data_IF_458019584602
#
_entry.id   IF_458019584602
#
_cell.length_a   1.000
_cell.length_b   1.000
_cell.length_c   1.000
_cell.angle_alpha   90.00
_cell.angle_beta   90.00
_cell.angle_gamma   90.00
#
_symmetry.space_group_name_H-M   'P 1'
#
loop_
_entity.id
_entity.type
_entity.pdbx_description
1 polymer ?
#
# COMPACT_ATOMS: atom_id res chain seq x y z
N UNK A 1 -3.05 -10.09 -0.22
CA UNK A 1 -2.60 -9.45 -1.16
C UNK A 1 -3.03 -8.24 -0.32
N UNK A 2 -4.42 -8.60 0.22
CA UNK A 2 -5.22 -7.20 1.33
C UNK A 2 -4.18 -7.09 2.62
N UNK A 3 -3.52 -8.08 3.34
CA UNK A 3 -2.62 -7.66 4.23
C UNK A 3 -1.00 -7.99 4.33
N UNK A 4 -0.23 -7.60 3.14
CA UNK A 4 0.68 -7.35 3.05
C UNK A 4 1.30 -6.02 2.91
N UNK A 5 0.29 -4.88 2.84
CA UNK A 5 0.12 -3.49 2.60
C UNK A 5 0.12 -2.91 4.45
N UNK A 6 -0.31 -3.80 5.33
CA UNK A 6 -0.68 -3.12 6.98
C UNK A 6 1.03 -2.70 7.52
N UNK A 7 1.58 -3.72 6.94
CA UNK A 7 3.57 -3.40 7.64
C UNK A 7 3.91 -2.55 7.02
N UNK A 8 3.81 -2.30 5.96
CA UNK A 8 4.49 -1.00 4.71
C UNK A 8 3.84 0.16 5.59
N UNK A 9 2.55 0.38 5.25
CA UNK A 9 1.88 1.68 5.65
C UNK A 9 2.08 1.90 6.94
N UNK A 10 1.89 0.86 8.40
CA UNK A 10 2.23 1.24 9.81
C UNK A 10 3.66 2.14 10.10
N UNK A 11 4.84 1.67 9.04
CA UNK A 11 6.08 2.16 8.91
C UNK A 11 6.60 3.26 8.62
N UNK A 12 5.29 3.52 7.23
CA UNK A 12 5.79 5.00 6.92
C UNK A 12 4.59 5.76 7.61
N UNK A 13 3.59 5.43 8.38
CA UNK A 13 3.20 6.76 9.11
C UNK A 13 3.73 6.95 10.31
N UNK A 14 4.25 5.71 10.83
CA UNK A 14 5.08 5.86 12.02
C UNK A 14 6.65 7.39 11.94
N UNK A 15 7.05 6.63 10.44
CA UNK A 15 7.96 7.52 10.06
C UNK A 15 7.61 9.08 10.10
N UNK A 16 6.63 9.68 9.44
CA UNK A 16 6.04 10.73 9.42
C UNK A 16 5.28 11.31 10.91
N UNK A 17 4.97 10.60 11.72
CA UNK A 17 4.58 10.82 12.56
C UNK A 17 5.88 11.49 13.81
N UNK A 18 6.61 10.41 13.65
CA UNK A 18 8.55 10.71 14.32
C UNK A 18 8.52 12.35 14.10
N UNK A 19 7.89 12.76 12.47
CA UNK A 19 8.73 13.76 11.91
C UNK A 19 8.05 15.37 12.42
N UNK A 20 6.70 14.92 12.79
CA UNK A 20 5.88 15.70 13.39
C UNK A 20 5.60 16.02 14.68
N UNK A 21 5.84 14.95 15.45
CA UNK A 21 5.49 15.04 16.37
C UNK A 21 6.79 15.83 17.27
N UNK A 22 7.60 16.51 17.33
CA UNK A 22 8.54 17.73 17.27
C UNK A 22 8.00 18.96 17.26
N UNK A 23 7.03 19.02 16.23
CA UNK A 23 6.72 20.34 15.36
C UNK A 23 4.92 20.79 15.94
N UNK A 24 4.13 19.79 16.07
CA UNK A 24 3.00 19.79 16.54
C UNK A 24 2.73 19.38 17.99
N UNK A 25 3.67 18.65 19.20
CA UNK A 25 3.64 18.29 20.20
C UNK A 25 2.56 16.36 19.79
N UNK A 26 1.91 16.52 21.34
CA UNK A 26 1.25 15.04 21.28
C UNK A 26 0.24 14.84 20.08
N UNK A 27 0.77 14.27 19.37
CA UNK A 27 0.11 13.20 18.69
C UNK A 27 -1.45 12.15 18.61
N UNK A 28 -2.73 12.47 18.38
CA UNK A 28 -3.91 12.01 18.90
C UNK A 28 -3.98 10.31 18.34
N UNK A 29 -4.61 9.59 18.71
CA UNK A 29 -5.30 7.92 18.35
C UNK A 29 -5.71 8.45 16.54
N UNK A 30 -7.13 9.40 16.49
CA UNK A 30 -6.92 9.51 15.69
C UNK A 30 -6.24 10.15 14.52
N UNK A 31 -5.46 10.99 14.60
CA UNK A 31 -4.53 11.56 13.72
C UNK A 31 -3.94 10.25 13.08
N UNK A 32 -3.30 9.19 14.12
CA UNK A 32 -2.49 8.53 13.74
C UNK A 32 -3.56 7.08 13.02
N UNK A 33 -4.77 7.22 13.36
CA UNK A 33 -5.25 6.44 12.87
C UNK A 33 -5.90 7.07 11.15
N UNK A 34 -6.15 8.09 10.99
CA UNK A 34 -6.06 8.92 9.80
C UNK A 34 -4.84 9.05 8.61
N UNK A 35 -3.67 9.20 9.25
CA UNK A 35 -2.10 8.66 8.49
C UNK A 35 -2.32 7.53 8.11
N UNK A 36 -2.62 6.22 8.98
CA UNK A 36 -2.14 5.03 8.62
C UNK A 36 -3.53 4.77 7.33
N UNK A 37 -4.78 5.17 7.43
CA UNK A 37 -5.18 5.12 6.20
C UNK A 37 -5.22 5.48 4.75
N UNK A 38 -4.57 6.87 5.15
CA UNK A 38 -3.75 7.55 3.58
C UNK A 38 -2.47 7.00 3.26
N UNK A 39 -1.77 6.57 4.35
CA UNK A 39 -0.74 5.52 3.93
C UNK A 39 -1.40 4.00 3.46
N UNK A 40 -1.96 3.23 3.79
CA UNK A 40 -2.99 2.31 2.84
C UNK A 40 -3.48 2.54 2.22
N UNK A 41 -4.38 3.53 1.94
CA UNK A 41 -4.90 3.79 0.62
C UNK A 41 -3.61 4.31 -0.53
N UNK A 42 -2.80 4.78 -0.84
CA UNK A 42 -1.30 5.13 -1.24
C UNK A 42 -0.55 4.21 -1.99
N UNK A 43 -0.48 3.29 -1.21
CA UNK A 43 0.20 1.99 -1.06
C UNK A 43 -0.52 1.20 -2.24
N UNK A 44 -2.64 1.09 -1.21
CA UNK A 44 -2.96 0.40 -2.78
C UNK A 44 -3.17 0.82 -4.15
N UNK A 45 -3.26 2.31 -4.38
CA UNK A 45 -3.13 3.22 -5.57
C UNK A 45 -2.21 2.88 -6.24
N UNK A 46 -0.83 3.00 -6.15
CA UNK A 46 0.61 2.58 -6.58
C UNK A 46 0.66 0.91 -6.50
N UNK A 47 -0.03 -0.06 -6.20
CA UNK A 47 0.20 -1.67 -6.57
C UNK A 47 -0.77 -1.60 -7.75
N UNK A 48 -1.94 -0.63 -7.88
CA UNK A 48 -2.83 -1.10 -8.76
C UNK A 48 -2.26 -0.50 -9.88
N UNK A 49 -1.88 0.97 -10.00
CA UNK A 49 -0.32 1.78 -10.85
C UNK A 49 0.28 0.75 -11.56
N UNK A 50 1.00 -0.06 -11.11
CA UNK A 50 2.17 -1.16 -11.03
C UNK A 50 1.46 -2.20 -11.69
N UNK A 51 0.51 -2.61 -11.53
CA UNK A 51 -0.38 -4.08 -12.37
C UNK A 51 -1.15 -3.26 -13.51
N UNK A 52 -1.29 -2.41 -14.11
CA UNK A 52 -1.72 -1.64 -15.17
C UNK A 52 -0.40 -1.29 -16.54
N UNK A 53 0.59 -0.96 -15.54
CA UNK A 53 1.99 -0.91 -16.25
C UNK A 53 2.89 -2.46 -16.65
N UNK A 54 2.58 -3.43 -16.15
CA UNK A 54 2.87 -4.47 -16.12
C UNK A 54 1.69 -5.85 -16.59
N UNK A 55 1.31 -5.98 -16.93
CA UNK A 55 -0.01 -6.52 -17.24
C UNK A 55 0.99 -8.31 -17.01
N UNK A 56 0.21 -9.06 -16.29
CA UNK A 56 0.89 -10.60 -16.81
C UNK A 56 1.01 -11.37 -18.22
N UNK A 57 1.93 -10.98 -18.55
CA UNK A 57 2.85 -11.97 -19.72
C UNK A 57 1.58 -13.04 -20.33
N UNK A 58 1.01 -12.60 -21.70
CA UNK A 58 -0.25 -13.58 -22.30
C UNK A 58 -0.15 -14.84 -22.30
N UNK A 59 0.75 -15.42 -21.70
CA UNK A 59 1.30 -16.74 -22.02
C UNK A 59 1.22 -17.56 -20.58
N UNK A 60 -0.02 -17.62 -20.50
CA UNK A 60 -1.42 -18.58 -20.22
C UNK A 60 -2.22 -19.44 -21.10
N UNK A 61 -2.59 -19.05 -22.47
CA UNK A 61 -3.29 -19.73 -23.03
C UNK A 61 -2.51 -20.77 -24.31
N UNK A 62 -1.51 -21.10 -23.76
CA UNK A 62 -0.95 -22.73 -24.90
C UNK A 62 -1.34 -23.78 -23.82
N UNK A 63 -2.28 -24.32 -24.07
CA UNK A 63 -2.51 -25.25 -24.06
C UNK A 63 -4.11 -25.80 -25.30
N UNK A 64 -3.85 -25.63 -26.42
CA UNK A 64 -4.70 -26.10 -27.23
C UNK A 64 -4.83 -27.76 -26.80
N UNK A 65 -5.64 -28.79 -26.58
CA UNK A 65 -5.62 -29.69 -26.29
C UNK A 65 -6.25 -30.19 -27.71
N UNK A 66 -5.26 -30.90 -28.97
CA UNK A 66 -5.87 -31.79 -29.78
C UNK A 66 -6.00 -33.25 -29.22
N UNK A 67 -7.17 -33.24 -29.01
CA UNK A 67 -7.65 -34.65 -29.38
C UNK A 67 -7.67 -35.50 -30.82
#
# INVERSE_FOLDING_TARGET
MKEELIAPAAVITAEVLRQTQPIYGEITEEVIASAFAQAYRGLLAGVAEVKKDDPPPASASTMQFRL
#
